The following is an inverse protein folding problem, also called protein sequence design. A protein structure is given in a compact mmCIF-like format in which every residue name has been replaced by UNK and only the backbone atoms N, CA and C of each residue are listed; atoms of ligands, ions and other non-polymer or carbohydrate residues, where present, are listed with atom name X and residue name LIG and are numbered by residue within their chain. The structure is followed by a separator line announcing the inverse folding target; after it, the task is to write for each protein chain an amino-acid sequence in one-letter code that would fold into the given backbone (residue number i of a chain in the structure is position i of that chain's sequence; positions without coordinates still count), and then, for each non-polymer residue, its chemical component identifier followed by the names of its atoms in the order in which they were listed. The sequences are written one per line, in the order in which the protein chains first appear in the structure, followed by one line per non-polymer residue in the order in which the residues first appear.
data_IF_834753180780
#
_entry.id   IF_834753180780
#
_cell.length_a   1.000
_cell.length_b   1.000
_cell.length_c   1.000
_cell.angle_alpha   90.00
_cell.angle_beta   90.00
_cell.angle_gamma   90.00
#
_symmetry.space_group_name_H-M   'P 1'
#
loop_
_entity.id
_entity.type
_entity.pdbx_description
1 polymer ?
#
# COMPACT_ATOMS: atom_id res chain seq x y z
N UNK A 1 -61.50 -17.51 -9.07
CA UNK A 1 -60.16 -17.19 -10.43
C UNK A 1 -59.40 -16.34 -9.22
N UNK A 2 -58.19 -16.75 -9.39
CA UNK A 2 -56.61 -16.98 -8.67
C UNK A 2 -55.77 -16.15 -9.66
N UNK A 3 -55.53 -14.80 -9.20
CA UNK A 3 -54.47 -14.47 -9.98
C UNK A 3 -53.24 -14.47 -9.05
N UNK A 4 -52.28 -14.94 -9.36
CA UNK A 4 -50.97 -14.91 -9.47
C UNK A 4 -50.39 -14.13 -9.57
N UNK A 5 -49.77 -13.21 -8.49
CA UNK A 5 -49.00 -12.10 -8.55
C UNK A 5 -47.37 -12.74 -9.12
N UNK A 6 -47.09 -12.19 -10.11
CA UNK A 6 -45.33 -12.44 -10.31
C UNK A 6 -44.87 -10.93 -10.05
N UNK A 7 -43.95 -11.47 -8.85
CA UNK A 7 -43.21 -10.66 -8.94
C UNK A 7 -41.77 -10.51 -9.36
N UNK A 8 -41.28 -9.76 -10.49
CA UNK A 8 -40.15 -9.76 -10.60
C UNK A 8 -39.03 -8.71 -9.72
N UNK A 9 -38.12 -9.34 -9.25
CA UNK A 9 -37.38 -8.66 -8.39
C UNK A 9 -35.89 -8.48 -9.19
N UNK A 10 -36.15 -6.92 -10.22
CA UNK A 10 -35.22 -6.76 -11.20
C UNK A 10 -33.87 -5.85 -10.22
N UNK A 11 -32.71 -6.91 -9.63
CA UNK A 11 -31.55 -6.14 -9.19
C UNK A 11 -31.02 -5.45 -10.20
N UNK A 12 -30.86 -4.32 -10.31
CA UNK A 12 -30.35 -3.36 -11.32
C UNK A 12 -29.34 -2.80 -10.73
N UNK A 13 -27.94 -3.99 -11.02
CA UNK A 13 -26.74 -3.23 -10.65
C UNK A 13 -25.92 -2.07 -11.14
N UNK A 14 -26.67 -0.95 -11.17
CA UNK A 14 -26.25 0.13 -12.53
C UNK A 14 -24.91 0.03 -12.41
N UNK A 15 -24.23 -0.37 -13.57
CA UNK A 15 -22.73 -0.01 -13.71
C UNK A 15 -21.81 0.98 -13.24
N UNK A 16 -22.34 2.21 -13.28
CA UNK A 16 -21.88 3.07 -12.66
C UNK A 16 -21.33 2.92 -10.72
N UNK A 17 -22.29 2.08 -10.57
CA UNK A 17 -22.09 1.55 -8.67
C UNK A 17 -20.53 0.86 -8.95
N UNK A 18 -20.35 -0.31 -9.40
CA UNK A 18 -19.73 -1.14 -9.83
C UNK A 18 -18.27 -0.29 -10.09
N UNK A 19 -18.24 0.56 -11.36
CA UNK A 19 -17.24 1.45 -11.48
C UNK A 19 -16.37 2.02 -10.32
N UNK A 20 -17.21 2.65 -9.70
CA UNK A 20 -17.26 3.51 -8.79
C UNK A 20 -16.44 2.52 -7.44
N UNK A 21 -16.89 1.37 -7.05
CA UNK A 21 -16.06 0.33 -6.27
C UNK A 21 -14.76 0.32 -6.91
N UNK A 22 -14.77 -0.03 -8.11
CA UNK A 22 -13.02 -0.11 -9.17
C UNK A 22 -12.24 0.85 -8.06
N UNK A 23 -13.06 1.85 -8.84
CA UNK A 23 -12.20 3.06 -8.31
C UNK A 23 -11.57 3.42 -7.10
N UNK A 24 -12.16 3.10 -6.42
CA UNK A 24 -12.33 3.06 -4.99
C UNK A 24 -10.61 2.02 -4.19
N UNK A 25 -11.22 0.81 -4.79
CA UNK A 25 -10.07 -0.14 -4.84
C UNK A 25 -9.07 0.15 -5.15
N UNK A 26 -8.93 1.14 -6.62
CA UNK A 26 -7.64 1.31 -7.27
C UNK A 26 -7.13 2.02 -6.27
N UNK A 27 -7.33 3.27 -6.07
CA UNK A 27 -6.99 4.33 -5.37
C UNK A 27 -6.43 4.18 -3.95
N UNK A 28 -6.92 2.39 -3.16
CA UNK A 28 -6.99 2.29 -1.90
C UNK A 28 -5.36 1.02 -2.55
N UNK A 29 -5.06 0.36 -3.30
CA UNK A 29 -3.93 -0.03 -3.78
C UNK A 29 -2.73 0.73 -4.06
N UNK A 30 -3.03 1.91 -4.89
CA UNK A 30 -1.94 2.84 -4.65
C UNK A 30 -1.30 3.17 -3.55
N UNK A 31 -2.34 3.32 -2.32
CA UNK A 31 -2.05 3.99 -1.10
C UNK A 31 -1.02 3.06 -0.15
N UNK A 32 -1.99 1.92 -0.59
CA UNK A 32 -1.12 0.74 -0.16
C UNK A 32 0.31 0.56 -0.84
N UNK A 33 0.07 0.43 -1.55
CA UNK A 33 1.92 0.80 -2.72
C UNK A 33 2.97 1.21 -2.43
N UNK A 34 2.07 2.64 -2.07
CA UNK A 34 2.55 3.83 -1.27
C UNK A 34 3.76 3.27 -0.10
N UNK A 35 2.79 3.22 0.51
CA UNK A 35 3.02 2.32 2.35
C UNK A 35 4.21 1.34 2.16
N UNK A 36 4.05 0.76 1.19
CA UNK A 36 4.96 -0.56 1.12
C UNK A 36 6.13 -0.25 0.56
N UNK A 37 6.63 0.78 -0.34
CA UNK A 37 7.88 1.31 -0.71
C UNK A 37 8.96 1.55 0.63
N UNK A 38 7.57 2.81 1.31
CA UNK A 38 8.42 2.93 2.85
C UNK A 38 9.34 1.73 3.38
N UNK A 39 8.61 0.70 3.58
CA UNK A 39 9.34 -0.62 4.52
C UNK A 39 10.99 -0.74 4.66
N UNK A 40 11.47 -0.47 3.34
CA UNK A 40 12.61 -1.05 3.29
C UNK A 40 13.81 0.15 3.83
N UNK A 41 12.99 0.95 3.77
CA UNK A 41 14.07 2.20 4.49
C UNK A 41 13.92 2.61 6.55
N UNK A 42 12.93 1.47 6.45
CA UNK A 42 12.50 1.66 8.28
C UNK A 42 12.89 -0.07 8.61
N UNK A 43 12.45 -0.90 8.18
CA UNK A 43 12.84 -1.82 8.63
C UNK A 43 13.90 -2.63 7.99
N UNK A 44 14.91 -3.98 8.45
CA UNK A 44 15.75 -4.56 7.88
C UNK A 44 15.07 -6.16 7.00
N UNK A 45 15.52 -6.36 5.73
CA UNK A 45 15.13 -7.03 5.06
C UNK A 45 15.36 -8.77 5.68
N UNK A 46 16.87 -8.91 6.16
CA UNK A 46 16.44 -10.08 6.47
C UNK A 46 15.89 -10.04 7.81
N UNK A 47 15.99 -9.59 8.75
CA UNK A 47 15.47 -10.08 10.39
C UNK A 47 14.07 -9.23 10.96
N UNK A 48 13.45 -8.34 10.07
CA UNK A 48 12.68 -7.71 10.56
C UNK A 48 12.80 -6.62 11.32
N UNK A 49 13.97 -6.69 11.85
CA UNK A 49 13.93 -5.34 13.02
C UNK A 49 14.28 -3.87 12.66
N UNK A 50 13.74 -2.86 13.70
CA UNK A 50 13.93 -1.72 12.76
C UNK A 50 15.45 -1.25 12.27
N UNK A 51 15.43 -0.12 11.48
CA UNK A 51 16.43 0.17 11.12
C UNK A 51 16.85 1.37 12.05
N UNK A 52 18.31 1.56 12.53
CA UNK A 52 17.92 2.82 12.87
C UNK A 52 19.38 4.04 12.04
N UNK A 53 19.15 5.49 12.20
CA UNK A 53 19.68 6.31 11.01
C UNK A 53 20.87 6.58 11.92
N UNK A 54 22.12 6.26 10.96
CA UNK A 54 23.34 6.66 11.98
C UNK A 54 23.81 7.90 11.26
N UNK A 55 24.07 7.84 9.85
CA UNK A 55 24.19 9.30 9.02
C UNK A 55 23.12 9.95 7.81
N UNK A 56 23.36 10.76 7.66
CA UNK A 56 22.15 11.20 6.74
C UNK A 56 22.61 12.64 5.63
N UNK A 57 22.99 12.34 4.35
CA UNK A 57 23.61 13.62 3.07
C UNK A 57 22.08 13.75 2.20
N UNK A 58 21.95 14.21 2.07
CA UNK A 58 21.26 14.70 0.74
C UNK A 58 20.55 14.17 0.08
N UNK A 59 20.68 12.93 -0.44
CA UNK A 59 20.80 11.76 -1.34
C UNK A 59 20.71 10.72 -0.79
N UNK A 60 21.41 10.10 0.47
CA UNK A 60 22.04 9.04 0.70
C UNK A 60 21.60 8.92 2.53
N UNK A 61 20.81 7.58 2.97
CA UNK A 61 20.97 7.58 4.57
C UNK A 61 21.81 6.28 4.72
N UNK A 62 22.80 6.38 5.48
CA UNK A 62 23.30 5.24 6.24
C UNK A 62 22.76 4.83 7.68
N UNK A 63 22.53 3.53 7.45
CA UNK A 63 21.05 2.94 8.63
C UNK A 63 21.96 1.68 9.30
N UNK A 64 21.96 1.00 10.42
CA UNK A 64 22.02 -0.07 10.92
C UNK A 64 20.87 -0.46 11.48
N UNK A 65 21.01 -1.99 11.39
CA UNK A 65 20.09 -2.58 11.92
C UNK A 65 19.88 -2.71 13.29
N UNK A 66 19.50 -2.54 14.29
CA UNK A 66 19.49 -2.91 15.87
C UNK A 66 20.08 -4.56 16.35
N UNK A 67 18.91 -5.37 15.61
CA UNK A 67 19.28 -7.01 16.36
C UNK A 67 20.73 -7.54 15.26
N UNK A 68 20.66 -7.17 13.88
CA UNK A 68 21.52 -8.09 12.74
C UNK A 68 22.95 -7.19 12.68
N UNK A 69 23.24 -6.00 13.16
CA UNK A 69 24.28 -4.81 13.37
C UNK A 69 24.81 -4.63 11.64
N UNK A 70 24.04 -5.00 10.68
CA UNK A 70 24.65 -4.56 9.54
C UNK A 70 24.38 -2.90 9.37
N UNK A 71 25.02 -2.85 8.58
CA UNK A 71 24.73 -1.11 7.71
C UNK A 71 24.33 -1.54 6.66
N UNK A 72 23.23 -0.45 6.19
CA UNK A 72 22.41 -0.12 5.09
C UNK A 72 23.06 1.11 4.14
N UNK A 73 23.34 1.21 3.07
CA UNK A 73 23.08 2.41 2.67
C UNK A 73 21.90 2.61 1.84
N UNK A 74 20.94 3.75 2.02
CA UNK A 74 19.34 3.60 1.23
C UNK A 74 19.57 5.01 0.95
N UNK A 75 19.70 5.38 -0.77
CA UNK A 75 18.86 6.13 -1.65
C UNK A 75 17.99 6.74 -1.64
N UNK A 76 17.90 8.23 -0.98
CA UNK A 76 17.16 8.90 -1.14
C UNK A 76 16.24 9.28 -2.70
N UNK A 77 15.63 8.62 -3.42
CA UNK A 77 15.69 9.42 -4.66
C UNK A 77 14.92 10.75 -4.86
N UNK A 78 15.57 11.71 -5.14
CA UNK A 78 15.19 13.33 -5.17
C UNK A 78 13.60 12.96 -5.84
N UNK A 79 12.20 12.99 -5.54
CA UNK A 79 10.75 12.76 -5.79
C UNK A 79 11.21 14.17 -6.54
N UNK A 80 11.10 14.48 -7.84
CA UNK A 80 11.18 15.49 -8.46
C UNK A 80 9.89 15.43 -9.24
#
# INVERSE_FOLDING_TARGET
MSKKGQFDVVVGMKTGHLVHQLEVIAAGLQDVAAKLREIPEKYCEECGGDLIEMERSEFVAIKSCKKCGEKFCIQHNAVQ
#
